data_IF_658283966656
#
_entry.id   IF_658283966656
#
_cell.length_a   1.000
_cell.length_b   1.000
_cell.length_c   1.000
_cell.angle_alpha   90.00
_cell.angle_beta   90.00
_cell.angle_gamma   90.00
#
_symmetry.space_group_name_H-M   'P 1'
#
loop_
_entity.id
_entity.type
_entity.pdbx_description
1 polymer ?
#
# COMPACT_ATOMS: atom_id res chain seq x y z
N UNK A 1 -14.32 -7.23 -0.37
CA UNK A 1 -14.44 -6.01 -1.11
C UNK A 1 -15.67 -6.12 -2.05
N UNK A 2 -16.36 -5.04 -1.58
CA UNK A 2 -17.38 -4.22 -2.29
C UNK A 2 -17.58 -2.60 -2.51
N UNK A 3 -18.08 -2.22 -3.49
CA UNK A 3 -18.32 -0.71 -4.11
C UNK A 3 -19.91 -0.72 -3.72
N UNK A 4 -20.84 -0.06 -2.60
CA UNK A 4 -21.68 0.05 -2.26
C UNK A 4 -22.78 1.30 -2.14
N UNK A 5 -24.17 1.59 -2.15
CA UNK A 5 -24.64 2.23 -1.39
C UNK A 5 -25.45 2.08 -0.28
N UNK A 6 -24.95 2.66 0.62
CA UNK A 6 -25.28 2.61 2.31
C UNK A 6 -26.29 3.39 2.37
N UNK A 7 -27.41 3.14 3.35
CA UNK A 7 -28.50 4.04 4.20
C UNK A 7 -28.06 4.16 5.25
N UNK A 8 -27.12 4.77 5.85
CA UNK A 8 -26.85 4.93 7.60
C UNK A 8 -26.85 6.37 7.62
N UNK A 9 -27.02 6.62 9.44
CA UNK A 9 -26.76 8.06 10.05
C UNK A 9 -25.32 8.52 9.70
N UNK A 10 -24.19 7.85 9.27
CA UNK A 10 -22.96 8.29 9.44
C UNK A 10 -23.00 9.20 7.95
N UNK A 11 -22.12 10.40 8.34
CA UNK A 11 -21.76 11.67 7.27
C UNK A 11 -20.41 10.51 5.94
N UNK A 12 -20.91 11.58 4.85
CA UNK A 12 -20.15 11.01 3.49
C UNK A 12 -18.94 12.01 3.74
N UNK A 13 -18.03 11.20 3.34
CA UNK A 13 -16.33 11.85 3.15
C UNK A 13 -15.20 11.14 3.94
N UNK A 14 -15.95 10.50 5.24
CA UNK A 14 -15.01 10.29 6.20
C UNK A 14 -13.97 8.53 5.95
N UNK A 15 -13.72 8.05 6.94
CA UNK A 15 -12.88 7.17 6.56
C UNK A 15 -13.44 5.85 7.78
N UNK A 16 -14.21 5.25 7.59
CA UNK A 16 -14.81 4.63 9.26
C UNK A 16 -14.02 2.94 9.47
N UNK A 17 -13.15 3.48 10.32
CA UNK A 17 -12.47 2.00 10.90
C UNK A 17 -13.57 1.33 12.40
N UNK A 18 -14.30 0.60 12.19
CA UNK A 18 -15.06 -0.78 12.95
C UNK A 18 -13.97 -1.75 13.53
N UNK A 19 -14.10 -1.87 14.90
CA UNK A 19 -13.38 -3.32 15.69
C UNK A 19 -14.38 -4.17 15.95
N UNK A 20 -15.14 -5.25 15.45
CA UNK A 20 -15.72 -6.22 15.74
C UNK A 20 -14.88 -7.62 16.20
N UNK A 21 -15.06 -8.49 17.28
CA UNK A 21 -14.34 -9.11 17.32
C UNK A 21 -14.09 -10.22 16.47
N UNK A 22 -14.41 -10.17 14.96
CA UNK A 22 -13.85 -11.06 14.14
C UNK A 22 -14.05 -9.96 13.02
N UNK A 23 -12.69 -9.66 13.21
CA UNK A 23 -11.60 -9.32 11.94
C UNK A 23 -12.52 -7.79 10.93
N UNK A 24 -12.67 -6.88 10.71
CA UNK A 24 -12.61 -5.75 10.31
C UNK A 24 -11.54 -5.12 9.06
N UNK A 25 -11.21 -4.61 8.36
CA UNK A 25 -10.74 -3.45 7.69
C UNK A 25 -12.02 -2.37 7.14
N UNK A 26 -11.48 -1.15 6.83
CA UNK A 26 -12.49 -0.09 6.64
C UNK A 26 -13.15 0.36 5.83
N UNK A 27 -14.52 0.86 5.91
CA UNK A 27 -15.11 1.36 5.10
C UNK A 27 -14.23 2.78 4.00
N UNK A 28 -14.30 2.76 2.97
CA UNK A 28 -13.43 3.93 2.64
C UNK A 28 -14.51 4.74 1.72
N UNK A 29 -13.66 6.11 1.33
CA UNK A 29 -14.42 6.78 0.29
C UNK A 29 -14.49 6.23 -0.80
N UNK A 30 -15.58 6.14 -1.78
CA UNK A 30 -16.15 6.94 -3.00
C UNK A 30 -16.39 8.15 -2.91
N UNK A 31 -16.17 8.45 -4.38
CA UNK A 31 -16.43 10.09 -5.37
C UNK A 31 -17.72 10.22 -5.30
N UNK A 32 -18.80 9.33 -5.26
CA UNK A 32 -20.20 9.77 -5.50
C UNK A 32 -20.66 9.47 -4.26
N UNK A 33 -21.95 10.00 -4.15
CA UNK A 33 -22.41 10.50 -2.66
C UNK A 33 -23.27 8.81 -2.55
N UNK A 34 -23.05 8.85 -1.13
CA UNK A 34 -23.66 7.90 -0.35
C UNK A 34 -22.98 6.12 -0.77
N UNK A 35 -21.89 6.74 -1.59
CA UNK A 35 -21.50 5.15 -2.34
C UNK A 35 -19.97 5.09 -1.15
N UNK A 36 -19.46 3.65 -0.90
CA UNK A 36 -18.49 3.33 0.08
C UNK A 36 -18.06 2.23 -0.43
N UNK A 37 -16.42 2.50 -0.25
CA UNK A 37 -15.63 0.87 -0.57
C UNK A 37 -15.31 0.43 0.72
N UNK A 38 -16.20 -0.88 1.03
CA UNK A 38 -16.49 -1.45 2.31
C UNK A 38 -15.11 -2.93 1.88
N UNK A 39 -14.15 -2.96 2.68
CA UNK A 39 -13.24 -4.04 2.89
C UNK A 39 -14.04 -5.24 4.14
N UNK A 40 -13.60 -6.43 3.85
CA UNK A 40 -14.10 -7.06 4.98
C UNK A 40 -13.40 -8.55 4.67
N UNK A 41 -12.56 -9.37 5.97
CA UNK A 41 -12.89 -10.57 5.97
C UNK A 41 -13.97 -11.69 5.90
N UNK A 42 -13.53 -12.59 4.85
CA UNK A 42 -14.65 -13.66 4.92
C UNK A 42 -13.61 -14.57 5.26
N UNK A 43 -14.16 -15.25 6.83
CA UNK A 43 -13.88 -16.51 7.49
C UNK A 43 -14.09 -18.26 6.22
N UNK A 44 -13.28 -18.33 5.82
CA UNK A 44 -13.37 -19.29 4.60
C UNK A 44 -13.75 -21.06 5.56
N UNK A 45 -13.23 -21.13 7.20
CA UNK A 45 -13.40 -22.53 7.53
C UNK A 45 -11.97 -22.50 8.07
N UNK A 46 -11.98 -24.14 8.15
CA UNK A 46 -10.68 -24.11 8.88
C UNK A 46 -9.38 -24.80 7.19
N UNK A 47 -8.73 -25.11 7.34
CA UNK A 47 -8.19 -24.88 6.19
C UNK A 47 -7.95 -26.61 5.25
N UNK A 48 -8.62 -25.84 3.95
CA UNK A 48 -9.21 -27.18 3.07
C UNK A 48 -9.10 -25.66 1.90
N UNK A 49 -9.10 -26.52 0.38
CA UNK A 49 -9.51 -25.88 -0.47
C UNK A 49 -10.34 -24.79 -0.06
N UNK A 50 -10.03 -23.36 -1.10
CA UNK A 50 -11.14 -22.31 -0.54
C UNK A 50 -12.14 -22.63 -1.26
N UNK A 51 -13.45 -22.29 -0.88
CA UNK A 51 -14.79 -22.70 -1.08
C UNK A 51 -14.88 -21.78 -2.87
N UNK A 52 -15.18 -22.43 -3.46
CA UNK A 52 -15.41 -21.85 -4.93
C UNK A 52 -15.78 -20.52 -4.84
N UNK A 53 -14.63 -19.74 -5.64
CA UNK A 53 -15.15 -18.41 -6.10
C UNK A 53 -16.61 -18.01 -5.96
N UNK A 54 -17.67 -17.39 -5.57
CA UNK A 54 -18.60 -17.02 -5.41
C UNK A 54 -18.72 -16.04 -4.63
N UNK A 55 -19.32 -14.94 -5.40
CA UNK A 55 -19.77 -13.36 -5.10
C UNK A 55 -20.78 -13.62 -4.20
N UNK A 56 -20.60 -12.70 -2.50
CA UNK A 56 -22.06 -12.79 -1.98
C UNK A 56 -23.21 -11.97 -2.48
N UNK A 57 -24.48 -12.80 -2.00
CA UNK A 57 -25.66 -12.54 -2.74
C UNK A 57 -25.94 -11.29 -1.63
N UNK A 58 -27.06 -10.04 -2.01
CA UNK A 58 -27.25 -8.76 -1.55
C UNK A 58 -27.51 -9.41 0.01
N UNK A 59 -28.44 -10.48 0.56
CA UNK A 59 -28.79 -10.69 1.67
C UNK A 59 -27.43 -10.99 2.51
N UNK A 60 -26.63 -11.86 1.99
CA UNK A 60 -25.06 -12.37 2.76
C UNK A 60 -24.37 -11.03 3.06
N UNK A 61 -24.60 -10.05 1.90
CA UNK A 61 -23.79 -8.90 2.11
C UNK A 61 -24.45 -8.19 3.35
N UNK A 62 -25.60 -7.80 3.49
CA UNK A 62 -26.17 -7.16 4.29
C UNK A 62 -26.50 -7.95 5.55
N UNK A 63 -26.25 -9.05 5.61
CA UNK A 63 -25.89 -10.01 6.89
C UNK A 63 -24.73 -9.58 7.91
N UNK A 64 -23.50 -9.45 6.68
CA UNK A 64 -22.13 -9.41 6.68
C UNK A 64 -22.00 -7.80 7.56
N UNK A 65 -22.88 -7.06 7.35
CA UNK A 65 -23.13 -5.46 7.51
C UNK A 65 -23.81 -5.35 8.98
N UNK A 66 -24.55 -5.77 9.19
CA UNK A 66 -25.64 -6.43 10.20
C UNK A 66 -24.49 -7.07 11.76
N UNK A 67 -23.66 -7.96 10.94
CA UNK A 67 -23.31 -8.61 12.37
C UNK A 67 -21.89 -7.41 12.71
N UNK A 68 -21.45 -6.74 11.59
CA UNK A 68 -19.98 -6.20 11.29
C UNK A 68 -20.11 -4.69 11.83
N UNK A 69 -20.94 -3.81 12.09
CA UNK A 69 -21.56 -2.55 12.07
C UNK A 69 -22.12 -2.43 13.20
N UNK A 70 -21.47 -1.53 13.75
CA UNK A 70 -21.87 -1.09 15.17
C UNK A 70 -23.11 0.15 15.20
N UNK A 71 -23.57 0.42 13.92
CA UNK A 71 -24.22 1.27 13.41
C UNK A 71 -25.38 0.58 12.60
N UNK A 72 -27.08 0.81 12.73
CA UNK A 72 -27.43 0.44 11.81
C UNK A 72 -27.23 0.96 10.07
N UNK A 73 -27.05 0.11 9.65
CA UNK A 73 -26.65 0.36 8.35
C UNK A 73 -28.08 -0.74 6.83
N UNK A 74 -28.28 -0.49 6.02
CA UNK A 74 -29.00 -0.58 4.94
C UNK A 74 -28.19 -0.73 3.88
N UNK A 75 -27.55 -1.67 3.17
CA UNK A 75 -27.29 -1.93 1.87
C UNK A 75 -28.03 -1.66 0.56
N UNK A 76 -28.24 -0.56 0.39
CA UNK A 76 -29.43 -0.13 -0.62
C UNK A 76 -28.89 -1.02 -2.04
N UNK A 77 -27.69 -1.13 -2.73
CA UNK A 77 -26.87 -1.72 -3.59
C UNK A 77 -25.76 -1.78 -3.81
N UNK A 78 -25.11 -2.82 -4.16
CA UNK A 78 -23.99 -3.21 -4.67
C UNK A 78 -23.98 -2.59 -6.00
N UNK A 79 -22.82 -1.60 -6.11
CA UNK A 79 -21.89 -1.72 -7.78
C UNK A 79 -20.83 -2.34 -7.94
N UNK A 80 -20.04 -3.01 -7.48
CA UNK A 80 -19.21 -4.11 -7.09
C UNK A 80 -18.69 -4.63 -5.82
N UNK A 81 -18.73 -6.32 -6.26
CA UNK A 81 -18.39 -6.91 -5.22
C UNK A 81 -17.33 -7.84 -5.95
N UNK A 82 -15.73 -8.09 -4.60
CA UNK A 82 -15.52 -8.82 -5.19
C UNK A 82 -14.92 -9.29 -3.88
N UNK A 83 -13.92 -10.78 -4.14
CA UNK A 83 -13.61 -11.59 -3.04
C UNK A 83 -12.03 -12.21 -3.64
N UNK A 84 -10.66 -11.51 -2.74
CA UNK A 84 -9.82 -11.22 -3.33
C UNK A 84 -8.99 -12.14 -2.10
N UNK A 85 -8.17 -13.18 -2.29
CA UNK A 85 -7.48 -13.75 -1.88
C UNK A 85 -5.87 -13.29 -1.66
N UNK A 86 -5.74 -13.21 -0.49
CA UNK A 86 -4.23 -12.26 -0.20
C UNK A 86 -2.88 -13.48 -0.03
N UNK A 87 -2.73 -12.63 -1.31
CA UNK A 87 -1.30 -13.81 -1.56
C UNK A 87 -0.13 -12.78 -1.60
N UNK A 88 0.82 -13.45 -0.96
CA UNK A 88 2.11 -12.69 -1.00
C UNK A 88 3.06 -13.01 -1.69
N UNK A 89 3.89 -12.44 -3.09
CA UNK A 89 4.51 -12.99 -3.58
C UNK A 89 5.35 -12.24 -4.22
N UNK A 90 6.73 -12.00 -4.54
CA UNK A 90 7.50 -11.36 -5.27
C UNK A 90 8.42 -12.50 -5.79
N UNK A 91 9.02 -11.77 -7.56
CA UNK A 91 9.95 -12.82 -7.91
C UNK A 91 11.06 -12.11 -7.50
N UNK A 92 12.44 -13.14 -7.47
CA UNK A 92 13.61 -12.76 -7.06
C UNK A 92 14.12 -11.63 -8.20
N UNK A 93 13.95 -11.55 -9.32
CA UNK A 93 14.49 -10.35 -10.17
C UNK A 93 13.61 -10.03 -10.89
N UNK A 94 13.75 -8.33 -11.71
CA UNK A 94 12.49 -7.30 -12.12
C UNK A 94 13.04 -7.54 -13.63
N UNK A 95 13.84 -7.96 -14.10
CA UNK A 95 14.74 -8.85 -15.57
C UNK A 95 15.26 -9.50 -15.34
N UNK A 96 15.00 -9.86 -17.02
CA UNK A 96 15.50 -11.58 -17.41
C UNK A 96 16.34 -11.03 -19.03
N UNK A 97 17.17 -10.67 -19.62
CA UNK A 97 17.65 -10.18 -20.49
C UNK A 97 16.90 -8.94 -21.13
N UNK A 98 15.92 -9.35 -22.01
CA UNK A 98 15.12 -8.45 -22.70
C UNK A 98 13.65 -8.30 -21.99
N UNK A 99 13.15 -9.36 -21.28
CA UNK A 99 12.06 -9.07 -20.45
C UNK A 99 11.87 -8.71 -18.83
N UNK A 100 10.84 -7.75 -18.96
CA UNK A 100 11.02 -7.23 -17.81
C UNK A 100 9.24 -7.31 -16.68
N UNK A 101 9.56 -7.52 -15.65
CA UNK A 101 8.69 -7.41 -14.82
C UNK A 101 7.76 -6.28 -14.16
N UNK A 102 6.84 -5.85 -13.98
CA UNK A 102 6.41 -4.23 -13.80
C UNK A 102 5.06 -4.76 -12.37
N UNK A 103 5.18 -4.03 -11.21
CA UNK A 103 3.74 -4.06 -10.55
C UNK A 103 3.43 -5.39 -10.27
N UNK A 104 2.09 -5.84 -10.16
CA UNK A 104 1.33 -6.69 -9.84
C UNK A 104 2.13 -8.08 -10.32
N UNK A 105 2.85 -8.12 -11.55
CA UNK A 105 3.42 -9.18 -12.24
C UNK A 105 5.05 -9.57 -11.60
N UNK A 106 5.44 -8.39 -11.08
CA UNK A 106 6.75 -8.31 -10.39
C UNK A 106 6.88 -8.98 -8.61
N UNK A 107 5.56 -8.52 -7.95
CA UNK A 107 5.11 -8.33 -6.71
C UNK A 107 3.79 -8.03 -6.37
N UNK A 108 3.15 -9.05 -5.51
CA UNK A 108 1.96 -8.93 -4.84
C UNK A 108 1.80 -9.15 -3.32
N UNK A 109 1.26 -8.07 -3.06
CA UNK A 109 1.01 -7.65 -1.37
C UNK A 109 -0.08 -7.67 -0.95
N UNK A 110 -0.25 -7.43 0.35
CA UNK A 110 -1.14 -7.33 1.00
C UNK A 110 -1.75 -5.84 0.99
N UNK A 111 -3.15 -5.60 -0.05
CA UNK A 111 -3.78 -4.42 0.19
C UNK A 111 -4.06 -3.53 1.39
N UNK A 112 -3.58 -4.23 2.43
CA UNK A 112 -3.93 -3.41 3.51
C UNK A 112 -2.84 -1.97 3.80
N UNK A 113 -2.11 -2.34 3.15
CA UNK A 113 -0.98 -0.77 2.92
C UNK A 113 -1.89 0.36 1.57
N UNK A 114 -2.44 -0.29 0.74
CA UNK A 114 -2.98 0.55 -0.30
C UNK A 114 -1.75 0.83 -1.59
N UNK A 115 -0.93 -0.13 -1.08
CA UNK A 115 0.53 0.73 -2.18
C UNK A 115 0.25 -0.08 -3.38
N UNK A 116 0.02 -1.22 -3.90
CA UNK A 116 0.02 -2.28 -4.95
C UNK A 116 0.35 -0.63 -6.44
N UNK A 117 -0.83 -0.70 -6.38
CA UNK A 117 -0.73 0.46 -7.63
C UNK A 117 0.21 1.54 -7.52
N UNK A 118 0.29 2.12 -6.35
CA UNK A 118 1.44 2.77 -6.48
C UNK A 118 2.57 3.04 -6.54
N UNK A 119 3.19 1.71 -5.99
CA UNK A 119 4.61 0.95 -6.19
C UNK A 119 4.56 0.46 -7.99
N UNK A 120 3.60 -0.35 -8.37
CA UNK A 120 3.67 -0.47 -9.96
C UNK A 120 3.47 0.85 -10.99
N UNK A 121 2.96 1.97 -10.65
CA UNK A 121 3.65 2.85 -11.17
C UNK A 121 4.75 3.41 -11.19
N UNK A 122 5.30 3.59 -9.75
CA UNK A 122 6.88 3.79 -9.88
C UNK A 122 7.57 3.15 -10.03
N UNK A 123 7.59 1.76 -10.85
CA UNK A 123 8.02 0.30 -11.25
C UNK A 123 8.44 1.05 -12.38
N UNK A 124 7.28 1.35 -12.80
CA UNK A 124 6.59 2.02 -14.48
C UNK A 124 7.63 3.09 -14.79
N UNK A 125 7.53 3.96 -14.02
CA UNK A 125 8.37 5.18 -14.07
C UNK A 125 9.72 4.98 -14.06
N UNK A 126 9.91 3.90 -12.94
CA UNK A 126 11.66 4.00 -12.99
C UNK A 126 12.34 3.58 -14.45
N UNK A 127 11.42 2.54 -15.05
CA UNK A 127 12.06 1.30 -15.97
C UNK A 127 11.88 2.48 -17.42
N UNK A 128 10.50 2.71 -17.05
CA UNK A 128 10.20 3.97 -18.52
C UNK A 128 11.22 4.57 -19.63
N UNK A 129 11.96 5.57 -18.91
CA UNK A 129 13.17 6.70 -18.92
C UNK A 129 13.89 5.62 -19.43
N UNK A 130 14.57 4.52 -19.03
CA UNK A 130 15.71 3.46 -19.05
C UNK A 130 15.47 2.92 -20.33
N UNK A 131 14.51 2.57 -20.63
CA UNK A 131 14.14 1.73 -21.68
C UNK A 131 14.17 2.71 -22.95
N UNK A 132 13.72 3.93 -22.80
CA UNK A 132 13.87 5.11 -24.06
C UNK A 132 15.06 5.40 -24.32
N UNK A 133 16.31 5.75 -23.25
CA UNK A 133 17.40 5.68 -23.46
C UNK A 133 18.24 4.75 -24.39
N UNK A 134 17.96 3.36 -24.03
CA UNK A 134 18.62 2.66 -24.81
C UNK A 134 17.82 2.34 -26.38
N UNK A 135 17.09 2.56 -26.18
CA UNK A 135 15.78 2.08 -27.49
C UNK A 135 16.19 3.56 -28.58
N UNK A 136 16.13 4.77 -27.75
CA UNK A 136 16.76 5.61 -29.03
C UNK A 136 18.40 5.76 -29.22
N UNK A 137 18.78 4.67 -28.79
CA UNK A 137 20.74 4.33 -29.00
C UNK A 137 21.05 5.63 -28.15
N UNK A 138 20.85 6.05 -27.28
CA UNK A 138 21.44 7.25 -26.43
C UNK A 138 22.10 6.29 -25.62
N UNK A 139 22.25 5.22 -25.24
CA UNK A 139 23.06 4.49 -24.48
C UNK A 139 23.02 2.99 -24.91
N UNK A 140 24.69 2.54 -24.96
CA UNK A 140 24.34 1.49 -25.94
C UNK A 140 25.48 0.37 -25.04
N UNK A 141 25.55 -0.91 -25.50
CA UNK A 141 26.69 -1.54 -24.91
C UNK A 141 26.72 -1.82 -23.69
N UNK A 142 27.54 -1.85 -22.65
CA UNK A 142 27.47 -2.70 -21.76
C UNK A 142 26.84 -1.97 -20.69
N UNK A 143 27.14 -0.10 -21.16
CA UNK A 143 26.64 0.79 -20.37
C UNK A 143 25.06 1.09 -20.05
N UNK A 144 24.46 -0.05 -20.98
CA UNK A 144 22.56 0.12 -21.84
C UNK A 144 22.71 -0.89 -20.55
N UNK A 145 23.13 -2.72 -20.78
CA UNK A 145 23.24 -3.08 -19.93
C UNK A 145 22.94 -2.91 -18.06
N UNK A 146 23.78 -2.31 -17.86
CA UNK A 146 24.00 -1.60 -16.51
C UNK A 146 22.93 -0.44 -16.62
N UNK A 147 22.50 0.36 -17.24
CA UNK A 147 21.18 0.99 -17.07
C UNK A 147 20.10 0.44 -16.93
N UNK A 148 19.82 -0.82 -17.65
CA UNK A 148 18.68 -1.93 -17.31
C UNK A 148 18.71 -2.46 -16.32
N UNK A 149 20.01 -2.89 -15.77
CA UNK A 149 20.28 -3.52 -14.42
C UNK A 149 20.11 -3.04 -13.57
N UNK A 150 20.06 -1.90 -12.88
CA UNK A 150 19.71 -0.66 -12.21
C UNK A 150 18.22 -0.97 -12.01
N UNK A 151 17.53 -0.75 -12.97
CA UNK A 151 15.84 -1.11 -12.43
C UNK A 151 15.52 -2.37 -11.65
N UNK A 152 16.36 -3.56 -11.73
CA UNK A 152 15.93 -4.51 -10.69
C UNK A 152 16.61 -4.14 -9.44
N UNK A 153 18.32 -3.86 -9.16
CA UNK A 153 19.05 -3.25 -8.04
C UNK A 153 17.88 -2.20 -7.43
N UNK A 154 17.42 -1.28 -8.23
CA UNK A 154 16.91 0.16 -6.97
C UNK A 154 15.46 -0.58 -6.69
N UNK A 155 14.50 -0.86 -7.49
CA UNK A 155 13.18 -1.47 -7.52
C UNK A 155 12.48 -2.96 -6.74
N UNK A 156 13.48 -4.28 -6.90
CA UNK A 156 13.39 -5.03 -5.98
C UNK A 156 14.07 -5.18 -4.10
N UNK A 157 14.38 -4.28 -3.82
CA UNK A 157 14.90 -3.59 -2.45
C UNK A 157 13.63 -2.81 -2.02
N UNK A 158 13.00 -2.28 -2.85
CA UNK A 158 12.08 -1.20 -2.17
C UNK A 158 10.53 -2.32 -1.77
N UNK A 159 10.66 -2.69 -3.15
CA UNK A 159 9.39 -3.62 -2.81
C UNK A 159 9.27 -5.04 -1.85
N UNK A 160 10.54 -5.42 -1.31
CA UNK A 160 11.14 -6.15 -0.39
C UNK A 160 10.70 -5.81 1.38
N UNK A 161 11.61 -4.06 1.32
CA UNK A 161 11.38 -3.26 2.49
C UNK A 161 9.72 -3.17 2.72
N UNK A 162 9.13 -2.52 2.02
CA UNK A 162 7.75 -2.53 2.03
C UNK A 162 6.89 -3.72 2.70
N UNK A 163 6.89 -4.73 2.08
CA UNK A 163 6.73 -6.34 2.56
C UNK A 163 6.59 -6.01 4.32
N UNK A 164 8.43 -6.19 4.18
CA UNK A 164 8.88 -6.42 6.02
C UNK A 164 8.24 -5.05 6.81
N UNK A 165 8.05 -3.67 6.33
CA UNK A 165 6.90 -3.03 7.42
C UNK A 165 5.75 -3.29 7.30
N UNK A 166 5.05 -3.64 6.27
CA UNK A 166 3.45 -3.29 6.05
C UNK A 166 3.61 -4.88 7.25
N UNK A 167 4.26 -6.29 7.22
CA UNK A 167 4.08 -7.36 8.09
C UNK A 167 4.21 -6.84 9.51
N UNK A 168 5.47 -6.08 9.72
CA UNK A 168 5.52 -5.93 10.86
C UNK A 168 4.46 -4.78 11.60
N UNK A 169 4.05 -4.02 11.03
CA UNK A 169 2.39 -3.55 11.34
C UNK A 169 1.14 -4.37 11.33
N UNK A 170 1.63 -5.02 10.28
CA UNK A 170 0.22 -6.28 10.72
C UNK A 170 0.46 -7.08 11.41
N UNK A 171 1.57 -7.66 12.10
CA UNK A 171 1.81 -8.24 13.40
C UNK A 171 1.61 -7.67 14.65
N UNK A 172 1.90 -6.48 14.72
CA UNK A 172 1.21 -5.59 15.70
C UNK A 172 0.05 -5.05 15.90
N UNK A 173 -0.54 -4.98 15.13
CA UNK A 173 -2.46 -4.89 14.97
C UNK A 173 -2.91 -6.45 15.44
N UNK A 174 -2.33 -6.98 14.46
CA UNK A 174 -3.06 -8.35 14.02
C UNK A 174 -2.78 -9.81 15.38
N UNK A 175 -1.51 -8.86 16.37
CA UNK A 175 -0.85 -9.91 17.19
C UNK A 175 -1.98 -10.45 18.75
N UNK A 176 -1.81 -11.47 18.81
CA UNK A 176 -2.56 -12.18 19.72
C UNK A 176 -1.76 -12.31 20.94
N UNK A 177 -0.78 -11.49 21.59
CA UNK A 177 -0.44 -11.16 22.78
C UNK A 177 -0.89 -10.87 24.14
N UNK A 178 -1.04 -11.32 25.04
CA UNK A 178 -2.15 -10.79 26.36
C UNK A 178 -1.19 -9.74 26.72
N UNK A 179 -0.24 -9.06 27.18
CA UNK A 179 0.35 -7.66 26.63
C UNK A 179 -0.34 -6.53 26.05
N UNK A 180 -0.01 -7.35 24.52
CA UNK A 180 -0.71 -6.66 23.28
C UNK A 180 -2.38 -5.92 23.63
N UNK A 181 -3.25 -7.30 24.21
CA UNK A 181 -4.33 -6.82 24.45
C UNK A 181 -4.87 -5.77 25.16
N UNK A 182 -3.82 -6.28 26.91
CA UNK A 182 -3.84 -5.03 27.82
C UNK A 182 -3.71 -3.79 27.53
N UNK A 183 -2.23 -3.56 26.70
CA UNK A 183 -2.23 -1.97 26.14
C UNK A 183 -2.98 -1.62 25.42
N UNK A 184 -3.79 -2.10 24.28
CA UNK A 184 -4.61 -1.93 23.71
C UNK A 184 -6.03 -1.26 24.47
N UNK A 185 -6.40 -2.27 25.48
CA UNK A 185 -7.75 -2.09 26.33
C UNK A 185 -7.59 -0.91 26.90
N UNK A 186 -6.26 -0.41 27.62
CA UNK A 186 -6.00 0.76 28.47
C UNK A 186 -5.06 1.88 28.55
N UNK A 187 -4.42 1.66 27.53
CA UNK A 187 -3.26 2.53 27.37
C UNK A 187 -3.79 2.89 26.00
N UNK A 188 -4.26 2.14 24.74
CA UNK A 188 -4.41 2.74 23.64
C UNK A 188 -5.03 4.04 23.17
N UNK A 189 -6.17 4.08 23.50
CA UNK A 189 -6.94 5.38 23.77
C UNK A 189 -6.23 6.76 24.03
N UNK A 190 -5.67 6.72 24.90
CA UNK A 190 -4.84 7.95 25.37
C UNK A 190 -3.71 8.33 25.06
N UNK A 191 -2.97 7.14 24.88
CA UNK A 191 -1.82 6.89 24.02
C UNK A 191 -1.98 7.49 22.47
N UNK A 192 -3.19 7.03 21.95
CA UNK A 192 -3.22 7.27 20.22
C UNK A 192 -3.83 8.29 20.33
N UNK A 193 -4.25 9.24 20.66
CA UNK A 193 -4.55 10.30 20.75
C UNK A 193 -3.55 11.87 20.99
N UNK A 194 -2.82 11.31 22.19
CA UNK A 194 -1.30 12.38 21.93
C UNK A 194 -0.82 11.93 21.26
N UNK A 195 -0.16 10.65 20.94
CA UNK A 195 0.40 10.04 19.60
C UNK A 195 0.03 10.74 18.10
N UNK A 196 -1.21 10.48 17.83
CA UNK A 196 -1.95 10.65 16.62
C UNK A 196 -1.90 12.24 16.35
N UNK A 197 -2.50 12.92 17.73
CA UNK A 197 -2.08 14.44 17.35
C UNK A 197 -1.05 15.36 17.10
N UNK A 198 0.05 14.83 17.51
CA UNK A 198 1.46 15.56 17.16
C UNK A 198 1.84 15.46 15.75
N UNK A 199 1.99 16.42 15.46
CA UNK A 199 2.61 16.71 13.81
C UNK A 199 3.66 16.30 13.57
N UNK A 200 4.80 16.13 14.48
CA UNK A 200 6.07 15.37 13.86
C UNK A 200 5.39 13.79 13.61
N UNK A 201 4.90 13.26 14.76
CA UNK A 201 4.49 12.04 14.85
C UNK A 201 3.88 11.51 13.09
N UNK A 202 2.52 12.35 12.61
CA UNK A 202 1.74 12.16 11.33
C UNK A 202 2.69 12.57 10.56
N UNK A 203 3.54 13.19 10.43
CA UNK A 203 4.69 13.08 9.15
C UNK A 203 5.14 12.00 9.03
N UNK A 204 5.81 11.78 10.22
CA UNK A 204 6.87 10.32 10.15
C UNK A 204 5.88 9.39 9.95
N UNK A 205 4.84 9.09 9.93
CA UNK A 205 3.55 7.72 9.35
C UNK A 205 3.29 8.23 8.01
N UNK A 206 3.00 9.59 7.57
CA UNK A 206 2.35 10.05 6.44
C UNK A 206 3.34 9.99 5.25
N UNK A 207 4.78 9.75 5.59
CA UNK A 207 5.72 10.18 4.45
C UNK A 207 5.71 8.58 3.97
N UNK A 208 6.34 7.82 4.64
CA UNK A 208 6.42 6.26 4.25
C UNK A 208 5.14 5.49 3.56
N UNK A 209 3.96 5.61 3.77
CA UNK A 209 2.70 5.44 3.96
C UNK A 209 2.33 6.26 2.17
N UNK A 210 2.76 7.35 2.22
CA UNK A 210 2.46 7.62 0.71
C UNK A 210 3.62 7.34 -0.24
N UNK A 211 4.82 6.94 -0.16
CA UNK A 211 6.11 6.49 -0.36
C UNK A 211 6.90 7.41 -1.17
N UNK A 212 6.62 8.90 -0.09
CA UNK A 212 7.25 9.86 -0.43
C UNK A 212 9.32 9.74 -0.99
N UNK A 213 9.28 8.58 0.32
CA UNK A 213 10.60 8.46 1.45
C UNK A 213 11.05 7.46 0.47
N UNK A 214 10.97 6.93 -0.47
CA UNK A 214 11.77 6.04 -1.59
C UNK A 214 12.78 6.79 -1.83
N UNK A 215 14.32 5.87 -1.60
CA UNK A 215 15.42 6.09 -1.91
C UNK A 215 16.36 5.16 -2.55
N UNK A 216 17.26 5.41 -3.48
CA UNK A 216 18.10 4.13 -3.88
C UNK A 216 19.36 4.69 -3.67
N UNK A 217 20.11 4.26 -2.44
CA UNK A 217 21.61 4.63 -1.80
C UNK A 217 22.52 3.87 -2.71
N UNK A 218 22.19 2.66 -2.60
CA UNK A 218 23.13 1.45 -3.32
C UNK A 218 23.34 1.31 -4.88
N UNK A 219 22.01 2.66 -5.51
CA UNK A 219 22.27 2.34 -7.04
C UNK A 219 23.52 2.58 -8.22
N UNK A 220 23.44 1.67 -8.79
CA UNK A 220 24.70 1.99 -9.32
C UNK A 220 24.81 3.19 -10.46
N UNK A 221 23.76 3.81 -10.35
CA UNK A 221 23.31 5.40 -11.12
C UNK A 221 23.96 6.41 -10.11
N UNK A 222 24.28 6.47 -9.16
CA UNK A 222 24.54 7.18 -8.56
C UNK A 222 26.05 7.44 -8.57
N UNK A 223 26.42 8.66 -8.09
CA UNK A 223 28.03 9.06 -8.36
C UNK A 223 27.97 9.72 -6.76
N UNK A 224 29.05 9.90 -6.49
CA UNK A 224 29.47 11.00 -5.30
C UNK A 224 29.94 12.30 -6.25
N UNK A 225 29.00 13.21 -5.86
CA UNK A 225 29.31 14.51 -6.70
C UNK A 225 30.33 15.49 -5.94
N UNK A 226 31.26 14.68 -4.94
CA UNK A 226 31.77 15.57 -3.66
C UNK A 226 31.59 16.59 -2.84
N UNK A 227 30.01 16.41 -2.96
CA UNK A 227 30.12 18.19 -2.26
C UNK A 227 29.11 18.06 -1.08
N UNK A 228 29.77 18.37 -0.45
CA UNK A 228 29.61 18.21 1.09
C UNK A 228 28.20 19.32 1.81
N UNK A 229 27.03 19.14 0.96
CA UNK A 229 25.82 19.75 1.42
C UNK A 229 24.91 19.23 2.44
N UNK A 230 25.49 19.52 3.48
CA UNK A 230 25.12 18.62 4.91
C UNK A 230 23.54 18.46 4.33
N UNK A 231 22.39 20.09 4.85
CA UNK A 231 20.88 19.83 4.90
C UNK A 231 20.27 19.53 3.53
N UNK A 232 21.29 19.28 2.60
CA UNK A 232 20.45 18.41 1.16
C UNK A 232 20.54 16.90 0.70
N UNK A 233 19.32 16.64 -0.29
CA UNK A 233 19.22 15.27 -0.78
C UNK A 233 20.49 14.83 -1.01
N UNK A 234 20.45 13.75 -0.47
CA UNK A 234 21.69 12.54 -0.70
C UNK A 234 21.61 11.98 -2.59
N UNK A 235 22.74 11.09 -2.88
CA UNK A 235 22.74 10.68 -4.23
C UNK A 235 21.63 9.51 -3.60
N UNK A 236 20.81 9.54 -4.60
CA UNK A 236 19.35 8.45 -5.04
C UNK A 236 18.45 8.88 -4.02
N UNK A 237 18.71 9.94 -3.39
CA UNK A 237 17.07 10.64 -2.86
C UNK A 237 16.27 11.10 -3.98
N UNK A 238 15.25 11.49 -3.57
CA UNK A 238 14.06 11.66 -4.38
C UNK A 238 14.74 13.49 -3.86
N UNK A 239 14.71 14.24 -5.72
CA UNK A 239 14.56 15.56 -5.44
C UNK A 239 13.83 16.18 -4.88
N UNK A 240 13.61 17.00 -4.07
CA UNK A 240 12.80 18.23 -3.77
C UNK A 240 12.05 18.96 -4.16
N UNK A 241 10.77 18.82 -4.27
CA UNK A 241 10.22 20.68 -4.65
C UNK A 241 10.63 21.67 -4.54
N UNK A 242 10.99 22.65 -4.97
CA UNK A 242 11.75 23.72 -4.27
C UNK A 242 11.43 24.89 -5.28
N UNK A 243 10.68 26.24 -4.66
CA UNK A 243 10.71 27.45 -5.19
C UNK A 243 12.00 27.97 -5.85
N UNK A 244 12.24 28.01 -7.10
CA UNK A 244 13.03 28.99 -7.87
C UNK A 244 13.23 30.27 -8.51
N UNK A 245 13.99 31.33 -8.13
CA UNK A 245 13.89 32.41 -8.83
C UNK A 245 14.85 32.31 -9.98
N UNK A 246 14.45 32.32 -11.10
CA UNK A 246 15.26 32.70 -12.56
C UNK A 246 14.92 34.22 -13.29
N UNK A 247 16.52 34.51 -12.85
CA UNK A 247 16.80 36.05 -13.40
C UNK A 247 16.81 35.72 -14.03
#
# INVERSE_FOLDING_TARGET
>A
MADAELDWEMPHGDLYVFRPARASWPPSRCPAPARYRIFGKVDTGPEGPAPEYSEPTHEQFQQMMDERCPVPTRVVREYWVSRYRLHRRTVPDYRAGRIFVVGDAAHVHSPAGAQGMNTGIQDAYNLAWKLAMVQRGNVTGANADTLLDSYSGDRHPVGERLLKATDRMFGVISGRSVAARLMRRYLGPTLAKTVLTRHSFRQWLAAPLAQLRITYPGSVLNSEDGSDWGDMPAPGDRAREAAVTID
#
